data_IF_883698713806
#
_entry.id   IF_883698713806
#
_cell.length_a   1.000
_cell.length_b   1.000
_cell.length_c   1.000
_cell.angle_alpha   90.00
_cell.angle_beta   90.00
_cell.angle_gamma   90.00
#
_symmetry.space_group_name_H-M   'P 1'
#
loop_
_entity.id
_entity.type
_entity.pdbx_description
1 polymer ?
#
# COMPACT_ATOMS: atom_id res chain seq x y z
N UNK A 1 42.94 -26.94 27.82
CA UNK A 1 42.36 -25.67 28.71
C UNK A 1 41.11 -25.07 27.22
N UNK A 2 40.52 -26.28 26.04
CA UNK A 2 39.79 -25.28 25.18
C UNK A 2 38.47 -26.18 24.93
N UNK A 3 37.45 -26.39 25.38
CA UNK A 3 36.48 -27.23 25.20
C UNK A 3 35.20 -26.19 24.90
N UNK A 4 35.17 -25.34 26.24
CA UNK A 4 34.31 -24.31 26.05
C UNK A 4 34.21 -23.44 24.85
N UNK A 5 35.29 -22.69 24.32
CA UNK A 5 34.49 -21.99 23.38
C UNK A 5 34.54 -22.45 22.17
N UNK A 6 34.81 -23.67 21.85
CA UNK A 6 33.85 -24.50 20.09
C UNK A 6 32.90 -24.83 20.95
N UNK A 7 32.41 -25.23 21.85
CA UNK A 7 30.57 -25.37 22.12
C UNK A 7 30.24 -24.59 21.75
N UNK A 8 30.31 -22.80 22.69
CA UNK A 8 29.70 -21.79 22.18
C UNK A 8 29.70 -21.28 21.10
N UNK A 9 30.89 -21.37 20.12
CA UNK A 9 31.24 -21.05 18.75
C UNK A 9 30.20 -21.91 18.01
N UNK A 10 30.00 -23.62 18.28
CA UNK A 10 28.88 -24.27 17.49
C UNK A 10 27.70 -23.88 17.82
N UNK A 11 27.31 -23.72 18.45
CA UNK A 11 25.84 -23.13 19.44
C UNK A 11 25.60 -22.06 18.34
N UNK A 12 26.26 -20.76 19.16
CA UNK A 12 26.24 -19.80 18.02
C UNK A 12 26.18 -19.79 16.50
N UNK A 13 26.94 -20.58 16.05
CA UNK A 13 26.85 -20.60 14.47
C UNK A 13 25.61 -21.60 14.02
N UNK A 14 25.22 -22.66 14.85
CA UNK A 14 24.20 -23.15 14.61
C UNK A 14 22.70 -22.41 15.20
N UNK A 15 23.07 -21.94 15.71
CA UNK A 15 21.75 -20.49 15.58
C UNK A 15 21.19 -19.11 14.59
N UNK A 16 23.10 -19.41 14.53
CA UNK A 16 23.12 -18.06 13.11
C UNK A 16 22.44 -18.91 11.74
N UNK A 17 22.98 -19.81 11.44
CA UNK A 17 22.62 -21.07 10.70
C UNK A 17 21.50 -21.18 10.30
N UNK A 18 20.53 -21.33 11.34
CA UNK A 18 18.67 -21.73 11.09
C UNK A 18 18.29 -20.15 10.82
N UNK A 19 19.05 -19.14 10.99
CA UNK A 19 18.46 -18.14 10.61
C UNK A 19 19.17 -17.71 8.97
N UNK A 20 19.84 -18.15 8.31
CA UNK A 20 19.99 -18.76 7.10
C UNK A 20 19.25 -19.14 6.19
N UNK A 21 17.99 -18.56 5.31
CA UNK A 21 17.39 -19.26 4.63
C UNK A 21 17.91 -19.83 4.01
N UNK A 22 18.01 -21.30 3.42
CA UNK A 22 18.69 -21.81 2.33
C UNK A 22 17.89 -22.13 0.94
N UNK A 23 16.16 -21.95 0.97
CA UNK A 23 15.25 -22.42 0.22
C UNK A 23 14.47 -20.99 -0.13
N UNK A 24 14.32 -20.79 -1.56
CA UNK A 24 13.14 -19.48 -1.76
C UNK A 24 11.77 -19.49 -1.35
N UNK A 25 11.69 -21.25 -1.06
CA UNK A 25 10.09 -21.16 -0.36
C UNK A 25 9.84 -20.80 1.12
N UNK A 26 11.39 -20.83 1.79
CA UNK A 26 11.00 -20.46 3.12
C UNK A 26 11.20 -18.58 3.48
N UNK A 27 12.11 -18.02 2.34
CA UNK A 27 11.84 -16.41 2.02
C UNK A 27 10.48 -16.03 1.74
N UNK A 28 9.78 -16.93 0.98
CA UNK A 28 8.66 -16.71 0.24
C UNK A 28 7.19 -16.54 1.51
N UNK A 29 7.58 -17.38 2.92
CA UNK A 29 6.62 -17.64 3.76
C UNK A 29 6.13 -16.42 4.31
N UNK A 30 4.84 -15.94 4.39
CA UNK A 30 4.54 -14.92 5.83
C UNK A 30 5.19 -15.64 7.15
N UNK A 31 4.84 -16.06 7.42
CA UNK A 31 5.61 -17.05 8.59
C UNK A 31 6.36 -18.34 8.46
N UNK A 32 7.30 -18.22 8.56
CA UNK A 32 8.19 -19.66 7.90
C UNK A 32 8.23 -20.13 9.71
N UNK A 33 7.75 -19.91 10.17
CA UNK A 33 8.58 -20.05 12.15
C UNK A 33 6.53 -20.70 12.45
N UNK A 34 6.15 -21.17 13.21
CA UNK A 34 5.28 -21.70 13.88
C UNK A 34 4.73 -20.70 14.82
N UNK A 35 5.40 -20.34 15.29
CA UNK A 35 5.72 -19.02 16.16
C UNK A 35 4.81 -17.67 15.37
N UNK A 36 5.59 -17.15 14.51
CA UNK A 36 5.18 -16.27 13.67
C UNK A 36 3.64 -16.79 12.97
N UNK A 37 3.10 -17.91 12.31
CA UNK A 37 1.75 -17.84 12.36
C UNK A 37 1.12 -17.79 13.31
N UNK A 38 1.00 -18.27 14.49
CA UNK A 38 -0.16 -18.25 15.92
C UNK A 38 0.47 -16.30 16.10
N UNK A 39 1.40 -16.04 16.02
CA UNK A 39 1.01 -14.07 16.27
C UNK A 39 0.47 -13.74 15.12
N UNK A 40 0.41 -14.17 13.73
CA UNK A 40 -0.05 -13.81 12.81
C UNK A 40 -1.84 -13.77 12.64
N UNK A 41 -1.66 -15.46 13.09
CA UNK A 41 -3.29 -15.74 13.78
C UNK A 41 -3.91 -14.73 14.79
N UNK A 42 -3.46 -14.78 15.85
CA UNK A 42 -3.16 -13.77 16.76
C UNK A 42 -4.07 -12.14 16.53
N UNK A 43 -2.78 -11.73 15.67
CA UNK A 43 -2.95 -10.30 14.96
C UNK A 43 -4.11 -10.46 14.75
N UNK A 44 -4.70 -11.46 13.51
CA UNK A 44 -5.80 -11.35 12.71
C UNK A 44 -6.94 -11.14 13.56
N UNK A 45 -6.93 -11.87 14.35
CA UNK A 45 -8.49 -12.33 15.71
C UNK A 45 -8.11 -11.00 16.35
N UNK A 46 -7.28 -10.52 16.65
CA UNK A 46 -7.52 -9.26 17.42
C UNK A 46 -7.96 -8.08 16.76
N UNK A 47 -7.68 -7.99 15.08
CA UNK A 47 -8.30 -7.06 14.21
C UNK A 47 -9.78 -7.50 14.00
N UNK A 48 -10.27 -8.48 14.02
CA UNK A 48 -12.12 -8.93 14.14
C UNK A 48 -12.18 -8.37 14.97
N UNK A 49 -11.53 -8.84 16.62
CA UNK A 49 -12.43 -8.40 18.08
C UNK A 49 -12.02 -6.40 18.35
N UNK A 50 -11.89 -6.05 17.19
CA UNK A 50 -11.05 -4.55 17.37
C UNK A 50 -12.64 -4.19 17.95
N UNK A 51 -13.77 -4.13 17.30
CA UNK A 51 -15.04 -3.42 17.60
C UNK A 51 -15.59 -3.77 18.41
N UNK A 52 -15.72 -5.07 19.46
CA UNK A 52 -15.83 -5.13 20.64
C UNK A 52 -15.17 -5.07 21.60
N UNK A 53 -14.20 -4.30 21.73
CA UNK A 53 -12.78 -3.68 22.41
C UNK A 53 -13.34 -2.12 22.92
N UNK A 54 -13.15 -1.55 21.85
CA UNK A 54 -13.11 -0.26 21.66
C UNK A 54 -14.55 1.01 21.70
N UNK A 55 -14.75 1.76 22.39
CA UNK A 55 -16.08 2.55 21.94
C UNK A 55 -15.63 3.42 20.64
N UNK A 56 -16.94 3.98 19.80
CA UNK A 56 -16.65 4.42 18.99
C UNK A 56 -15.57 5.44 18.42
N UNK A 57 -15.14 6.28 19.29
CA UNK A 57 -14.08 7.25 19.27
C UNK A 57 -12.71 7.02 19.02
N UNK A 58 -11.90 5.37 19.57
CA UNK A 58 -10.98 4.99 19.19
C UNK A 58 -11.33 4.16 18.02
N UNK A 59 -12.35 3.67 17.55
CA UNK A 59 -13.07 2.66 16.42
C UNK A 59 -12.51 3.69 15.33
N UNK A 60 -12.94 5.03 15.16
CA UNK A 60 -12.83 5.96 14.13
C UNK A 60 -10.97 6.06 13.89
N UNK A 61 -10.32 6.55 14.95
CA UNK A 61 -9.42 6.57 14.65
C UNK A 61 -8.76 5.37 14.17
N UNK A 62 -9.08 3.76 14.82
CA UNK A 62 -8.13 2.86 14.24
C UNK A 62 -8.56 2.50 12.62
N UNK A 63 -9.72 2.54 12.19
CA UNK A 63 -10.14 2.93 10.86
C UNK A 63 -9.45 4.07 9.67
N UNK A 64 -8.69 5.16 10.56
CA UNK A 64 -8.17 6.10 9.71
C UNK A 64 -6.86 5.29 9.92
N UNK A 65 -6.21 4.90 10.43
CA UNK A 65 -4.75 4.23 10.80
C UNK A 65 -4.76 2.62 10.01
N UNK A 66 -5.79 2.35 9.73
CA UNK A 66 -6.29 1.14 8.73
C UNK A 66 -6.12 1.98 7.41
N UNK A 67 -6.40 2.82 6.74
CA UNK A 67 -6.62 3.61 5.88
C UNK A 67 -5.05 4.43 5.06
N UNK A 68 -4.59 4.16 6.16
CA UNK A 68 -3.12 5.30 6.46
C UNK A 68 -2.31 4.09 5.68
N UNK A 69 -2.13 3.34 6.93
CA UNK A 69 -1.40 1.60 6.47
C UNK A 69 -1.70 1.18 5.16
N UNK A 70 -2.61 1.76 4.60
CA UNK A 70 -3.42 1.26 2.88
C UNK A 70 -2.39 1.72 1.73
N UNK A 71 -2.33 3.35 2.44
CA UNK A 71 -1.53 4.37 1.74
C UNK A 71 0.05 4.25 1.88
N UNK A 72 0.42 3.44 3.26
CA UNK A 72 1.48 3.42 3.19
C UNK A 72 2.30 2.11 2.50
N UNK A 73 1.22 1.39 2.06
CA UNK A 73 1.78 -0.16 1.46
C UNK A 73 1.86 0.78 0.39
N UNK A 74 1.22 1.49 -0.06
CA UNK A 74 1.37 1.58 -1.69
C UNK A 74 2.28 2.15 -2.09
N UNK A 75 2.54 3.49 -1.10
CA UNK A 75 4.27 4.14 -0.96
C UNK A 75 5.58 3.40 -0.67
N UNK A 76 5.11 2.06 -0.12
CA UNK A 76 6.15 1.44 -0.01
C UNK A 76 6.44 0.30 -1.18
N UNK A 77 5.66 0.18 -2.19
CA UNK A 77 5.88 -0.56 -3.27
C UNK A 77 6.60 0.22 -4.37
N UNK A 78 6.17 1.65 -4.37
CA UNK A 78 6.72 2.45 -5.21
C UNK A 78 8.23 2.58 -4.49
N UNK A 79 8.28 3.69 -3.53
CA UNK A 79 9.52 3.38 -2.92
C UNK A 79 9.94 2.64 -2.57
N UNK A 80 9.86 1.60 -2.11
CA UNK A 80 10.91 0.42 -1.45
C UNK A 80 11.02 -0.64 -2.42
N UNK A 81 9.94 -0.80 -3.02
CA UNK A 81 9.88 -1.71 -4.04
C UNK A 81 11.05 -1.26 -5.60
N UNK A 82 10.13 -0.15 -5.89
CA UNK A 82 10.88 0.69 -7.33
C UNK A 82 11.83 1.57 -7.31
N UNK A 83 11.46 2.38 -6.10
CA UNK A 83 13.12 3.37 -6.15
C UNK A 83 12.89 4.70 -6.56
N UNK A 84 11.15 4.53 -6.02
CA UNK A 84 10.68 6.18 -7.04
C UNK A 84 10.27 6.96 -5.80
N UNK A 85 11.07 7.93 -5.64
CA UNK A 85 10.65 8.67 -4.59
C UNK A 85 9.58 9.53 -4.73
N UNK A 86 8.45 9.60 -4.07
CA UNK A 86 7.01 10.32 -4.53
C UNK A 86 6.97 11.04 -2.95
N UNK A 87 6.23 12.38 -3.03
CA UNK A 87 5.86 12.82 -2.09
C UNK A 87 4.35 13.71 -2.17
N UNK A 88 4.01 12.99 -3.52
CA UNK A 88 2.78 13.43 -3.84
C UNK A 88 1.42 12.12 -3.68
N UNK A 89 2.08 11.33 -3.05
CA UNK A 89 0.94 10.30 -2.70
C UNK A 89 -0.50 10.31 -1.98
N UNK A 90 -1.10 11.65 -1.37
CA UNK A 90 -2.21 11.83 -0.88
C UNK A 90 -2.91 12.55 -1.69
N UNK A 91 -2.30 12.73 -3.08
CA UNK A 91 -3.01 13.48 -4.10
C UNK A 91 -3.79 11.86 -4.62
N UNK A 92 -3.18 11.12 -4.64
CA UNK A 92 -3.88 9.96 -5.45
C UNK A 92 -4.86 8.93 -3.99
N UNK A 93 -4.80 8.95 -3.04
CA UNK A 93 -5.90 8.90 -1.96
C UNK A 93 -6.91 9.90 -2.37
N UNK A 94 -6.51 11.36 -2.29
CA UNK A 94 -7.84 12.47 -2.96
C UNK A 94 -8.72 12.37 -4.16
N UNK A 95 -7.75 11.88 -5.03
CA UNK A 95 -8.60 11.73 -6.56
C UNK A 95 -9.66 10.42 -6.29
N UNK A 96 -8.96 9.49 -5.35
CA UNK A 96 -9.79 7.75 -5.56
C UNK A 96 -11.14 8.14 -4.30
N UNK A 97 -10.97 8.93 -3.26
CA UNK A 97 -12.47 9.32 -2.34
C UNK A 97 -12.94 10.25 -3.28
N UNK A 98 -12.50 11.01 -3.77
CA UNK A 98 -13.48 12.30 -4.71
C UNK A 98 -13.93 11.46 -5.55
N UNK A 99 -13.54 10.50 -6.50
CA UNK A 99 -13.94 9.89 -7.65
C UNK A 99 -15.32 8.79 -7.14
N UNK A 100 -15.02 8.20 -5.78
CA UNK A 100 -15.69 7.41 -4.96
C UNK A 100 -17.05 7.92 -4.12
N UNK A 101 -16.66 9.22 -4.43
CA UNK A 101 -18.29 9.67 -3.19
C UNK A 101 -19.03 10.25 -4.49
N UNK A 102 -18.91 9.88 -5.62
CA UNK A 102 -19.91 10.36 -6.68
C UNK A 102 -20.68 9.19 -6.97
N UNK A 103 -20.13 7.92 -5.95
CA UNK A 103 -20.67 6.37 -6.83
C UNK A 103 -21.26 6.08 -4.84
N UNK A 104 -22.57 6.93 -4.42
CA UNK A 104 -22.47 6.40 -3.33
C UNK A 104 -23.86 5.52 -2.79
N UNK A 105 -24.69 5.23 -1.58
CA UNK A 105 -25.53 4.17 -1.44
C UNK A 105 -25.17 2.72 -2.26
N UNK A 106 -25.79 2.11 -2.95
CA UNK A 106 -25.87 0.31 -3.29
C UNK A 106 -24.51 0.43 -4.47
N UNK A 107 -24.03 1.47 -4.80
CA UNK A 107 -22.90 1.49 -5.71
C UNK A 107 -21.68 1.62 -5.03
N UNK A 108 -21.48 1.73 -3.85
CA UNK A 108 -20.24 2.37 -2.93
C UNK A 108 -19.05 1.68 -3.19
N UNK A 109 -19.25 0.05 -3.62
CA UNK A 109 -18.51 -1.05 -3.79
C UNK A 109 -17.96 -0.51 -5.26
N UNK A 110 -18.44 -0.47 -6.48
CA UNK A 110 -17.94 -0.24 -7.14
C UNK A 110 -17.43 1.35 -7.30
N UNK A 111 -17.58 2.60 -6.50
CA UNK A 111 -17.19 3.53 -6.69
C UNK A 111 -15.45 3.66 -5.67
N UNK A 112 -15.69 2.87 -4.58
CA UNK A 112 -13.91 2.20 -4.57
C UNK A 112 -13.37 2.08 -5.78
N UNK A 113 -13.49 0.57 -6.26
CA UNK A 113 -13.07 0.20 -7.46
C UNK A 113 -12.86 1.20 -8.59
N UNK A 114 -13.61 2.14 -8.78
CA UNK A 114 -13.22 2.86 -10.11
C UNK A 114 -12.43 3.55 -9.46
N UNK A 115 -12.42 4.58 -7.93
CA UNK A 115 -11.39 5.83 -7.33
C UNK A 115 -10.10 4.48 -7.60
N UNK A 116 -9.74 3.37 -6.97
CA UNK A 116 -8.52 2.97 -7.08
C UNK A 116 -8.24 3.01 -8.92
N UNK A 117 -9.29 2.44 -10.01
CA UNK A 117 -8.87 2.89 -11.16
C UNK A 117 -8.35 4.22 -11.50
N UNK A 118 -9.07 5.03 -10.67
CA UNK A 118 -8.83 6.37 -11.36
C UNK A 118 -7.38 6.65 -11.23
N UNK A 119 -7.25 6.63 -9.80
CA UNK A 119 -6.12 6.91 -9.21
C UNK A 119 -4.74 6.02 -10.07
N UNK A 120 -5.05 5.02 -10.14
CA UNK A 120 -4.44 4.59 -10.82
C UNK A 120 -3.97 4.77 -12.11
N UNK A 121 -4.61 5.49 -13.16
CA UNK A 121 -4.46 5.79 -14.47
C UNK A 121 -4.19 7.36 -14.09
N UNK A 122 -4.37 7.99 -13.09
CA UNK A 122 -3.58 9.06 -12.78
C UNK A 122 -1.68 8.90 -11.86
N UNK A 123 -1.89 7.60 -11.73
CA UNK A 123 -0.62 7.45 -11.76
C UNK A 123 0.61 6.80 -12.85
N UNK A 124 -0.23 6.38 -14.06
CA UNK A 124 0.75 6.64 -15.08
C UNK A 124 1.06 7.63 -15.67
N UNK A 125 0.31 9.04 -15.40
CA UNK A 125 0.19 9.83 -15.83
C UNK A 125 1.47 10.59 -14.94
N UNK A 126 1.49 10.69 -13.78
CA UNK A 126 2.71 10.78 -13.40
C UNK A 126 4.11 10.16 -13.35
N UNK A 127 3.77 8.97 -13.65
CA UNK A 127 4.89 8.03 -14.13
C UNK A 127 5.99 8.47 -14.81
N UNK A 128 4.97 9.14 -15.80
CA UNK A 128 6.01 9.78 -17.41
C UNK A 128 7.00 10.28 -16.85
N UNK A 129 6.83 11.71 -16.68
CA UNK A 129 8.45 12.29 -15.85
C UNK A 129 9.34 11.21 -15.18
N UNK A 130 8.96 10.52 -14.62
CA UNK A 130 9.93 9.76 -13.80
C UNK A 130 10.83 8.76 -14.49
N UNK A 131 10.30 8.44 -16.02
CA UNK A 131 11.46 8.40 -17.28
C UNK A 131 12.66 9.07 -17.30
N UNK A 132 12.32 10.45 -16.93
CA UNK A 132 13.42 11.40 -16.99
C UNK A 132 14.12 12.19 -15.98
N UNK A 133 13.21 11.84 -15.11
CA UNK A 133 13.72 12.14 -13.62
C UNK A 133 13.72 11.35 -12.64
N UNK A 134 14.83 11.73 -12.02
CA UNK A 134 15.07 10.47 -10.89
C UNK A 134 15.14 11.18 -9.31
N UNK A 135 15.26 10.47 -7.95
CA UNK A 135 15.85 10.81 -6.95
C UNK A 135 15.02 11.82 -6.54
N UNK A 136 15.98 13.08 -5.92
CA UNK A 136 15.12 14.17 -5.50
C UNK A 136 14.54 15.18 -6.41
N UNK A 137 15.08 14.67 -7.36
CA UNK A 137 14.18 15.68 -8.48
C UNK A 137 12.57 15.50 -9.01
N UNK A 138 12.79 14.10 -8.80
CA UNK A 138 11.37 13.26 -9.04
C UNK A 138 10.69 13.15 -7.68
N UNK A 139 10.87 13.73 -6.33
CA UNK A 139 10.53 13.85 -5.59
C UNK A 139 9.47 15.21 -5.23
N UNK A 140 10.52 16.21 -6.14
CA UNK A 140 9.99 17.69 -6.03
C UNK A 140 8.74 17.54 -7.18
N UNK A 141 8.91 16.88 -8.37
CA UNK A 141 7.82 16.82 -8.94
C UNK A 141 6.19 16.27 -8.46
N UNK A 142 6.44 15.18 -7.85
CA UNK A 142 5.46 14.74 -7.37
C UNK A 142 5.05 15.89 -6.41
N UNK A 143 5.78 16.63 -5.37
CA UNK A 143 5.31 17.57 -4.49
C UNK A 143 4.86 18.67 -5.40
N UNK A 144 4.96 19.04 -5.89
CA UNK A 144 3.98 20.04 -6.80
C UNK A 144 3.32 19.51 -7.78
N UNK A 145 2.84 18.40 -7.86
CA UNK A 145 1.23 17.20 -8.58
C UNK A 145 0.40 17.50 -7.09
N UNK A 146 1.05 17.45 -6.07
CA UNK A 146 0.57 17.72 -4.46
C UNK A 146 -0.22 18.22 -4.71
N UNK A 147 0.91 19.72 -4.44
CA UNK A 147 0.15 21.13 -4.04
C UNK A 147 -1.26 21.44 -4.89
N UNK A 148 -1.22 21.34 -6.50
CA UNK A 148 -1.78 21.29 -7.86
C UNK A 148 -3.18 20.64 -7.61
N UNK A 149 -2.68 18.93 -7.05
CA UNK A 149 -4.27 18.45 -6.73
C UNK A 149 -4.98 19.09 -5.72
N UNK A 150 -4.33 19.66 -4.65
CA UNK A 150 -5.13 19.96 -3.31
C UNK A 150 -5.65 21.44 -3.54
N UNK A 151 -4.76 22.38 -4.54
CA UNK A 151 -5.93 23.43 -5.51
C UNK A 151 -6.56 22.97 -5.74
N UNK A 152 -6.99 21.90 -6.62
CA UNK A 152 -7.61 21.15 -7.98
C UNK A 152 -9.15 21.20 -6.97
N UNK A 153 -8.73 20.57 -5.68
CA UNK A 153 -10.01 19.95 -4.61
C UNK A 153 -10.89 20.56 -4.01
N UNK A 154 -9.98 22.31 -3.64
CA UNK A 154 -10.58 23.29 -3.37
C UNK A 154 -11.03 24.19 -3.96
N UNK A 155 -10.91 24.19 -4.99
CA UNK A 155 -11.27 25.18 -6.35
C UNK A 155 -12.64 24.53 -7.56
N UNK A 156 -12.76 22.96 -7.53
CA UNK A 156 -13.62 22.30 -8.75
C UNK A 156 -14.85 22.23 -7.18
N UNK A 157 -15.58 22.88 -7.55
CA UNK A 157 -16.54 23.23 -6.26
C UNK A 157 -17.93 22.27 -7.09
N UNK A 158 -17.98 22.10 -8.15
CA UNK A 158 -19.03 21.32 -9.16
C UNK A 158 -18.30 19.56 -8.63
N UNK A 159 -17.09 19.44 -8.32
CA UNK A 159 -16.80 17.81 -8.33
C UNK A 159 -16.50 17.17 -6.93
N UNK A 160 -15.78 18.79 -6.31
CA UNK A 160 -15.53 18.11 -5.23
C UNK A 160 -16.22 18.62 -3.93
N UNK A 161 -16.98 19.84 -4.14
CA UNK A 161 -17.32 20.58 -3.18
C UNK A 161 -17.06 21.78 -2.73
N UNK A 162 -15.65 22.05 -3.33
CA UNK A 162 -14.77 22.91 -2.92
C UNK A 162 -13.84 22.58 -1.97
N UNK A 163 -13.62 24.26 -0.77
CA UNK A 163 -12.87 24.11 0.74
C UNK A 163 -14.35 23.26 1.52
N UNK A 164 -15.46 23.39 1.43
CA UNK A 164 -16.70 22.76 2.29
C UNK A 164 -16.98 21.09 2.26
N UNK A 165 -16.27 20.84 0.90
CA UNK A 165 -16.09 19.42 1.14
C UNK A 165 -17.61 18.91 0.34
N UNK A 166 -17.44 16.91 0.41
CA UNK A 166 -18.77 16.64 0.37
C UNK A 166 -19.15 15.71 1.79
N UNK A 167 -20.45 16.51 1.82
CA UNK A 167 -21.16 15.56 3.12
C UNK A 167 -21.88 14.11 2.20
N UNK A 168 -21.78 12.80 2.61
CA UNK A 168 -22.38 11.38 1.66
C UNK A 168 -23.24 11.01 3.03
N UNK A 169 -24.24 10.50 2.39
CA UNK A 169 -24.91 9.90 3.28
C UNK A 169 -24.25 8.33 3.55
N UNK A 170 -24.90 7.43 4.40
CA UNK A 170 -24.28 6.52 4.95
C UNK A 170 -23.64 5.45 4.08
N UNK A 171 -22.89 4.72 3.26
CA UNK A 171 -22.71 3.64 2.70
C UNK A 171 -23.63 2.64 2.15
N UNK A 172 -24.02 2.39 1.38
CA UNK A 172 -24.81 1.01 1.59
C UNK A 172 -23.86 -0.34 0.76
N UNK A 173 -23.83 -1.54 1.69
CA UNK A 173 -23.08 -2.59 0.53
C UNK A 173 -24.33 -3.86 0.95
N UNK A 174 -24.88 -4.39 -0.19
CA UNK A 174 -25.67 -5.41 -0.99
C UNK A 174 -27.07 -4.96 0.06
N UNK A 175 -27.81 -3.69 0.37
CA UNK A 175 -28.62 -2.66 1.45
C UNK A 175 -28.42 -3.23 2.87
N UNK A 176 -27.35 -3.13 3.33
CA UNK A 176 -26.46 -3.15 4.43
C UNK A 176 -26.37 -1.33 4.53
N UNK A 177 -27.10 -0.70 5.26
CA UNK A 177 -26.15 0.12 5.49
C UNK A 177 -25.33 0.46 6.57
N UNK A 178 -24.14 0.96 6.33
CA UNK A 178 -22.48 0.86 6.86
C UNK A 178 -22.71 2.62 7.74
N UNK A 179 -23.49 2.64 8.44
CA UNK A 179 -23.94 3.47 9.37
C UNK A 179 -23.22 4.05 10.91
N UNK A 180 -22.54 2.50 11.22
CA UNK A 180 -21.82 2.75 12.56
C UNK A 180 -20.17 2.84 12.21
N UNK A 181 -19.49 2.86 13.07
CA UNK A 181 -17.85 2.66 12.97
C UNK A 181 -17.43 1.08 12.95
N UNK A 182 -18.02 0.92 13.63
CA UNK A 182 -17.98 -0.96 13.81
C UNK A 182 -18.08 -1.70 11.93
N UNK A 183 -19.25 -1.39 11.37
CA UNK A 183 -19.22 -1.89 10.13
C UNK A 183 -18.34 -1.18 9.01
N UNK A 184 -18.09 0.31 9.43
CA UNK A 184 -16.77 0.91 8.63
C UNK A 184 -15.82 0.23 8.53
N UNK A 185 -15.24 -0.39 9.76
CA UNK A 185 -14.17 -0.86 10.32
C UNK A 185 -13.86 -2.16 9.36
N UNK A 186 -15.07 -3.21 9.12
CA UNK A 186 -15.05 -4.48 8.44
C UNK A 186 -14.82 -4.01 7.08
N UNK A 187 -15.62 -2.94 6.50
CA UNK A 187 -15.35 -2.78 4.82
C UNK A 187 -13.94 -2.74 4.84
N UNK A 188 -12.98 -1.26 5.26
CA UNK A 188 -11.92 -1.03 5.60
C UNK A 188 -10.94 -2.56 5.37
N UNK A 189 -11.43 -2.99 6.55
CA UNK A 189 -10.21 -4.13 6.65
C UNK A 189 -10.46 -5.27 5.92
N UNK A 190 -11.81 -5.30 4.85
CA UNK A 190 -11.96 -6.26 4.06
C UNK A 190 -11.13 -6.19 2.41
N UNK A 191 -11.04 -4.82 2.53
CA UNK A 191 -10.05 -4.27 1.58
C UNK A 191 -8.23 -4.78 1.99
N UNK A 192 -8.43 -3.84 3.02
CA UNK A 192 -6.79 -3.49 3.37
C UNK A 192 -5.87 -5.04 3.38
N UNK A 193 -6.68 -5.58 4.43
CA UNK A 193 -6.22 -7.40 4.34
C UNK A 193 -5.53 -8.16 3.02
N UNK A 194 -6.35 -7.91 2.11
CA UNK A 194 -5.75 -8.86 0.82
C UNK A 194 -4.97 -7.48 -0.20
N UNK A 195 -5.19 -6.59 -0.05
CA UNK A 195 -4.38 -5.65 -0.53
C UNK A 195 -2.94 -5.50 -0.02
N UNK A 196 -2.80 -5.86 1.19
CA UNK A 196 -1.41 -5.90 2.02
C UNK A 196 -0.86 -7.60 1.77
N UNK A 197 -1.74 -8.47 1.62
CA UNK A 197 -1.43 -9.87 1.53
C UNK A 197 -0.44 -9.55 -0.25
N UNK A 198 -1.70 -9.10 -1.05
CA UNK A 198 -1.09 -9.17 -2.72
C UNK A 198 0.35 -7.89 -2.60
N UNK A 199 0.15 -6.64 -1.68
CA UNK A 199 1.41 -6.11 -2.04
C UNK A 199 2.59 -6.82 -2.23
N UNK A 200 2.72 -7.61 -0.57
CA UNK A 200 3.82 -8.09 -0.14
C UNK A 200 4.07 -9.69 -1.22
N UNK A 201 2.95 -10.41 -1.80
CA UNK A 201 3.46 -11.26 -2.83
C UNK A 201 3.89 -10.54 -3.88
N UNK A 202 3.35 -9.63 -4.24
CA UNK A 202 3.31 -8.72 -5.20
C UNK A 202 5.43 -8.63 -5.82
N UNK A 203 6.10 -8.19 -4.33
CA UNK A 203 7.55 -8.00 -4.81
C UNK A 203 7.99 -9.21 -5.15
N UNK A 204 7.64 -10.35 -4.61
CA UNK A 204 7.69 -11.61 -4.85
C UNK A 204 7.81 -12.15 -6.21
N UNK A 205 7.19 -11.80 -7.20
CA UNK A 205 6.81 -11.88 -8.57
C UNK A 205 7.83 -11.31 -9.54
N UNK A 206 7.88 -11.97 -10.68
CA UNK A 206 8.70 -11.54 -11.75
C UNK A 206 8.29 -9.73 -11.98
N UNK A 207 7.23 -9.13 -11.78
CA UNK A 207 7.19 -7.91 -11.93
C UNK A 207 7.88 -6.68 -10.39
N UNK A 208 7.75 -7.55 -9.19
CA UNK A 208 8.45 -7.25 -7.85
C UNK A 208 9.96 -7.42 -8.16
N UNK A 209 10.50 -8.40 -9.07
CA UNK A 209 11.87 -8.73 -9.32
C UNK A 209 12.56 -7.41 -10.18
N UNK A 210 11.10 -7.02 -11.22
CA UNK A 210 11.69 -6.34 -12.31
C UNK A 210 11.98 -4.59 -11.15
N UNK A 211 10.88 -4.26 -10.16
CA UNK A 211 10.82 -3.21 -9.36
C UNK A 211 12.39 -2.93 -9.07
N UNK A 212 12.91 -4.57 -7.91
CA UNK A 212 14.03 -4.13 -7.17
C UNK A 212 15.14 -3.97 -8.31
N UNK A 213 15.50 -4.81 -9.46
CA UNK A 213 16.56 -4.20 -10.71
C UNK A 213 16.28 -3.01 -10.67
N UNK A 214 15.44 -2.41 -11.28
CA UNK A 214 15.52 -1.06 -11.69
C UNK A 214 15.68 -0.17 -10.51
N UNK A 215 15.20 -0.42 -9.19
CA UNK A 215 15.56 0.64 -7.69
C UNK A 215 17.39 0.32 -8.01
N UNK A 216 17.87 -1.09 -8.22
CA UNK A 216 19.50 -0.78 -8.07
C UNK A 216 19.78 -0.55 -8.83
N UNK A 217 19.68 -0.35 -10.36
CA UNK A 217 20.70 0.58 -10.95
C UNK A 217 19.44 0.16 -12.58
N UNK A 218 18.75 1.24 -12.65
CA UNK A 218 18.47 1.17 -14.25
C UNK A 218 19.27 1.08 -15.47
N UNK A 219 21.00 1.16 -15.58
CA UNK A 219 21.65 0.59 -16.77
C UNK A 219 21.75 -0.85 -16.46
N UNK A 220 21.90 -1.46 -15.53
CA UNK A 220 21.91 -2.91 -15.38
C UNK A 220 20.85 -3.34 -15.42
N UNK A 221 19.46 -3.06 -15.58
CA UNK A 221 18.05 -3.55 -15.78
C UNK A 221 18.13 -3.65 -16.92
N UNK A 222 18.53 -2.60 -17.51
CA UNK A 222 18.04 -2.50 -19.01
C UNK A 222 18.95 -3.25 -19.78
N UNK A 223 20.41 -3.61 -19.43
CA UNK A 223 21.09 -4.48 -20.22
C UNK A 223 20.29 -5.93 -19.93
N UNK A 224 20.07 -6.61 -18.55
CA UNK A 224 19.02 -7.49 -18.16
C UNK A 224 17.95 -7.78 -19.13
N UNK A 225 17.41 -6.73 -20.16
CA UNK A 225 16.39 -7.27 -21.03
C UNK A 225 15.43 -6.58 -19.98
N UNK A 226 15.34 -5.48 -19.28
CA UNK A 226 14.20 -5.17 -18.00
C UNK A 226 13.69 -3.95 -18.85
N UNK A 227 12.65 -3.67 -19.19
CA UNK A 227 11.49 -2.32 -19.70
C UNK A 227 11.53 -1.57 -18.77
N UNK A 228 12.16 -0.62 -18.97
CA UNK A 228 12.19 0.72 -17.51
C UNK A 228 10.96 1.26 -17.97
N UNK A 229 10.21 1.62 -18.99
CA UNK A 229 8.62 2.13 -18.92
C UNK A 229 8.23 1.47 -18.48
N UNK A 230 8.02 0.20 -18.80
CA UNK A 230 6.79 -0.66 -18.39
C UNK A 230 6.91 -0.81 -16.42
N UNK A 231 7.68 -0.72 -16.14
CA UNK A 231 8.25 -1.22 -14.67
C UNK A 231 7.77 -0.10 -13.64
N UNK A 232 8.54 1.32 -14.05
CA UNK A 232 8.26 2.74 -13.35
C UNK A 232 7.25 2.97 -13.84
N UNK A 233 6.49 3.03 -14.52
CA UNK A 233 4.78 3.36 -14.97
C UNK A 233 3.36 2.37 -14.34
N UNK A 234 4.00 0.62 -13.78
CA UNK A 234 3.37 0.14 -13.50
C UNK A 234 3.73 0.02 -12.12
N UNK A 235 4.85 0.52 -11.51
CA UNK A 235 5.11 1.11 -10.13
C UNK A 235 4.31 2.13 -9.58
N UNK A 236 4.04 3.35 -10.42
CA UNK A 236 2.68 4.24 -10.46
C UNK A 236 1.75 3.86 -10.00
N UNK A 237 1.57 3.32 -11.47
CA UNK A 237 -0.03 2.60 -11.42
C UNK A 237 -0.51 2.20 -10.23
N UNK A 238 0.26 0.67 -9.96
CA UNK A 238 -0.01 -0.19 -8.76
C UNK A 238 0.00 0.62 -7.40
N UNK A 239 0.98 1.33 -7.00
CA UNK A 239 1.06 2.61 -5.79
C UNK A 239 -0.21 3.47 -5.84
N UNK A 240 -0.60 3.83 -6.85
CA UNK A 240 -1.90 4.64 -6.75
C UNK A 240 -2.94 3.92 -6.78
N UNK A 241 -3.02 3.09 -7.14
CA UNK A 241 -4.44 2.07 -6.91
C UNK A 241 -4.62 1.67 -4.98
N UNK A 242 -3.62 1.45 -4.46
CA UNK A 242 -3.91 1.20 -2.77
C UNK A 242 -4.40 2.14 -2.17
#
# INVERSE_FOLDING_TARGET
MYPLSKQLTDAFSRRFARAVRETYREDEAYASTPLGRLALGVFLLFLVLLPFLLSPYPMYVATLVAIGALSALGLHLLVGGAGQISLGHAAFMGVGAYTASHLYGPLAFLGILLGGGIAALLGLVLGLPSLRIKGVYLAIATLAFQFLADYVFKNWEGVTGGIRGRTLPPAELFGLALDTPEKLWYLVLFFTLPLFFYGKRLLMTRAGRAFMAVRDNDLSARVAGVDLVRVKLMAFALSAFG
#
